data_IF_286691511339
#
_entry.id   IF_286691511339
#
_cell.length_a   1.000
_cell.length_b   1.000
_cell.length_c   1.000
_cell.angle_alpha   90.00
_cell.angle_beta   90.00
_cell.angle_gamma   90.00
#
_symmetry.space_group_name_H-M   'P 1'
#
loop_
_entity.id
_entity.type
_entity.pdbx_description
1 polymer ?
#
# COMPACT_ATOMS: atom_id res chain seq x y z
N UNK A 1 18.59 -11.99 5.73
CA UNK A 1 17.95 -12.60 5.22
C UNK A 1 16.45 -12.25 5.89
N UNK A 2 15.41 -12.04 4.84
CA UNK A 2 14.75 -11.69 4.83
C UNK A 2 13.57 -11.96 6.07
N UNK A 3 13.38 -11.70 6.87
CA UNK A 3 12.69 -12.27 7.85
C UNK A 3 11.22 -11.87 7.50
N UNK A 4 10.73 -12.66 7.60
CA UNK A 4 9.62 -12.11 7.11
C UNK A 4 8.65 -10.96 7.61
N UNK A 5 8.53 -10.00 6.78
CA UNK A 5 8.13 -8.81 7.52
C UNK A 5 6.60 -9.29 8.57
N UNK A 6 7.22 -9.72 9.78
CA UNK A 6 5.69 -10.09 10.42
C UNK A 6 5.77 -9.11 11.38
N UNK A 7 5.74 -7.98 11.04
CA UNK A 7 5.23 -6.93 11.80
C UNK A 7 4.16 -7.38 13.03
N UNK A 8 4.45 -6.95 14.15
CA UNK A 8 3.54 -7.72 15.34
C UNK A 8 2.17 -7.41 14.39
N UNK A 9 1.50 -6.90 13.37
CA UNK A 9 0.44 -6.48 13.34
C UNK A 9 0.84 -7.22 11.96
N UNK A 10 1.35 -7.95 11.78
CA UNK A 10 1.68 -8.44 9.93
C UNK A 10 0.63 -7.72 8.91
N UNK A 11 0.01 -7.18 9.79
CA UNK A 11 -0.97 -7.19 8.83
C UNK A 11 -1.21 -5.82 7.84
N UNK A 12 0.11 -5.67 7.70
CA UNK A 12 -0.17 -4.60 6.61
C UNK A 12 0.66 -4.34 5.48
N UNK A 13 1.91 -4.99 5.73
CA UNK A 13 2.78 -5.13 5.10
C UNK A 13 3.38 -5.91 3.97
N UNK A 14 2.89 -7.30 3.80
CA UNK A 14 3.32 -8.48 2.50
C UNK A 14 2.21 -9.14 2.89
N UNK A 15 2.03 -10.35 1.75
CA UNK A 15 1.09 -10.92 2.04
C UNK A 15 -0.12 -11.14 1.78
N UNK A 16 -1.17 -12.20 1.84
CA UNK A 16 -2.80 -12.20 1.52
C UNK A 16 -2.93 -11.76 0.28
N UNK A 17 -2.03 -12.34 -0.26
CA UNK A 17 -2.41 -12.35 -2.02
C UNK A 17 -3.25 -13.10 -2.38
N UNK A 18 -4.62 -13.18 -3.25
CA UNK A 18 -5.62 -14.25 -3.27
C UNK A 18 -6.61 -14.43 -2.38
N UNK A 19 -6.58 -13.76 -0.92
CA UNK A 19 -7.17 -14.18 0.35
C UNK A 19 -8.38 -13.26 0.19
N UNK A 20 -8.54 -11.83 -0.52
CA UNK A 20 -9.91 -10.53 -0.64
C UNK A 20 -11.30 -11.51 -0.49
N UNK A 21 -11.25 -11.88 -1.51
CA UNK A 21 -12.96 -13.24 -1.36
C UNK A 21 -12.90 -14.54 -0.60
N UNK A 22 -11.85 -14.51 0.68
CA UNK A 22 -12.36 -15.94 1.27
C UNK A 22 -12.67 -14.97 2.56
N UNK A 23 -12.78 -16.23 3.23
CA UNK A 23 -13.60 -15.76 4.84
C UNK A 23 -12.66 -14.63 5.62
N UNK A 24 -11.78 -15.27 5.40
CA UNK A 24 -10.25 -14.94 5.94
C UNK A 24 -9.66 -13.63 5.18
N UNK A 25 -9.89 -11.95 4.84
CA UNK A 25 -9.22 -11.56 4.03
C UNK A 25 -7.77 -11.18 4.67
N UNK A 26 -6.44 -11.27 4.01
CA UNK A 26 -5.52 -10.91 4.61
C UNK A 26 -5.18 -9.64 3.97
N UNK A 27 -5.31 -8.29 4.07
CA UNK A 27 -5.19 -7.16 3.59
C UNK A 27 -4.04 -6.59 4.08
N UNK A 28 -3.30 -5.98 3.05
CA UNK A 28 -1.99 -5.81 3.18
C UNK A 28 -1.75 -5.02 2.19
N UNK A 29 -0.13 -4.61 1.98
CA UNK A 29 0.13 -3.34 0.61
C UNK A 29 0.17 -4.52 -0.27
N UNK A 30 0.43 -5.18 -0.69
CA UNK A 30 0.51 -6.54 -1.99
C UNK A 30 -0.84 -6.91 -2.33
N UNK A 31 -1.69 -6.74 -1.29
CA UNK A 31 -3.23 -7.65 -1.61
C UNK A 31 -3.86 -6.61 -1.46
N UNK A 32 -4.39 -6.04 -1.07
CA UNK A 32 -5.68 -4.87 -0.50
C UNK A 32 -5.39 -3.46 -1.58
N UNK A 33 -4.26 -2.77 -1.19
CA UNK A 33 -3.77 -1.24 -1.03
C UNK A 33 -3.94 -1.24 -2.94
N UNK A 34 -4.34 0.10 -3.45
CA UNK A 34 -4.92 -0.16 -4.76
C UNK A 34 -3.71 0.84 -5.63
N UNK A 35 -2.76 1.92 -4.80
CA UNK A 35 -1.86 2.42 -5.62
C UNK A 35 -1.00 2.47 -4.71
N UNK A 36 0.62 2.08 -5.89
CA UNK A 36 1.58 2.18 -4.78
C UNK A 36 2.55 3.52 -4.63
N UNK A 37 1.71 4.42 -5.41
CA UNK A 37 2.30 6.09 -4.65
C UNK A 37 1.71 6.41 -2.86
N UNK A 38 0.19 5.56 -3.06
CA UNK A 38 -0.40 5.87 -1.29
C UNK A 38 0.99 5.15 -0.45
N UNK A 39 1.69 4.15 -0.72
CA UNK A 39 2.64 3.92 0.26
C UNK A 39 3.56 4.25 0.53
N UNK A 40 4.02 5.42 -0.41
CA UNK A 40 4.99 5.98 -0.32
C UNK A 40 4.70 7.15 0.11
N UNK A 41 3.47 7.83 0.23
CA UNK A 41 2.87 8.93 0.99
C UNK A 41 2.96 8.48 2.38
N UNK A 42 2.15 7.71 2.78
CA UNK A 42 2.02 6.69 4.14
C UNK A 42 3.00 6.90 4.92
N UNK A 43 4.10 6.24 4.26
CA UNK A 43 5.55 6.36 4.68
C UNK A 43 6.01 7.81 5.30
N UNK A 44 6.15 8.55 4.08
CA UNK A 44 6.61 9.84 4.11
C UNK A 44 5.85 10.70 5.61
N UNK A 45 4.93 10.64 5.01
CA UNK A 45 3.94 11.31 6.49
C UNK A 45 4.24 10.69 7.45
N UNK A 46 4.03 9.38 8.09
CA UNK A 46 3.92 8.48 9.17
C UNK A 46 4.62 7.62 10.16
N UNK A 47 5.55 7.55 9.00
CA UNK A 47 6.67 6.79 9.56
C UNK A 47 7.77 6.99 9.44
N UNK A 48 8.87 6.38 10.03
CA UNK A 48 8.89 5.77 11.43
C UNK A 48 7.66 6.00 12.36
N UNK A 49 7.18 5.50 13.12
CA UNK A 49 6.27 5.93 14.04
C UNK A 49 6.30 6.64 15.16
N UNK A 50 7.62 6.54 15.71
CA UNK A 50 8.47 7.34 17.23
C UNK A 50 9.31 8.54 16.06
N UNK A 51 8.95 8.94 14.88
CA UNK A 51 9.82 10.26 14.60
C UNK A 51 8.91 10.33 12.75
N UNK A 52 7.97 10.79 12.44
CA UNK A 52 7.39 10.79 11.34
C UNK A 52 7.80 12.30 10.92
N UNK A 53 8.27 11.71 9.42
CA UNK A 53 8.71 12.83 8.78
C UNK A 53 10.44 12.93 9.25
N UNK A 54 10.82 12.05 9.54
CA UNK A 54 12.38 11.75 9.47
C UNK A 54 13.12 11.29 8.43
N UNK A 55 12.35 11.05 7.70
CA UNK A 55 13.36 9.98 6.89
C UNK A 55 13.39 10.93 5.28
N UNK A 56 14.33 11.15 4.92
CA UNK A 56 14.66 11.41 3.50
C UNK A 56 13.77 10.80 2.60
N UNK A 57 13.54 11.28 0.78
CA UNK A 57 12.70 10.95 0.10
C UNK A 57 13.80 9.51 -0.65
N UNK A 58 15.00 9.58 -0.60
CA UNK A 58 15.34 8.72 -1.12
C UNK A 58 15.25 7.08 -0.08
N UNK A 59 15.19 7.49 1.07
CA UNK A 59 14.93 6.60 2.38
C UNK A 59 13.76 6.21 2.16
N UNK A 60 12.65 7.25 1.63
CA UNK A 60 11.30 6.58 2.00
C UNK A 60 11.01 5.57 0.19
N UNK A 61 11.80 6.04 -1.23
CA UNK A 61 11.99 5.26 -2.00
C UNK A 61 12.28 3.84 -1.43
N UNK A 62 13.99 3.34 -1.00
CA UNK A 62 14.11 2.62 -0.65
C UNK A 62 12.90 1.66 0.38
N UNK A 63 12.55 2.03 1.08
CA UNK A 63 12.02 1.50 2.08
C UNK A 63 10.20 0.80 1.55
N UNK A 64 9.71 1.89 0.35
CA UNK A 64 8.87 1.47 -0.09
C UNK A 64 9.31 0.67 -1.25
N UNK A 65 10.40 0.14 -2.16
CA UNK A 65 10.57 -0.50 -3.05
C UNK A 65 11.02 -1.82 -2.12
N UNK A 66 11.53 -1.77 -0.92
CA UNK A 66 11.92 -2.86 -0.20
C UNK A 66 10.11 -3.48 0.02
N UNK A 67 9.56 -3.25 0.37
CA UNK A 67 7.94 -3.52 1.02
C UNK A 67 7.40 -4.23 -0.26
N UNK A 68 7.41 -3.15 -1.77
CA UNK A 68 6.81 -3.89 -3.01
C UNK A 68 7.54 -4.92 -3.42
N UNK A 69 8.90 -5.53 -2.76
CA UNK A 69 9.78 -6.73 -3.41
C UNK A 69 8.96 -7.38 -2.80
N UNK A 70 9.01 -7.62 -1.22
CA UNK A 70 8.86 -8.50 -0.50
C UNK A 70 6.99 -9.03 -0.78
N UNK A 71 5.98 -8.45 -1.74
CA UNK A 71 5.01 -8.42 -1.90
C UNK A 71 5.23 -9.16 -3.40
N UNK A 72 6.27 -8.82 -3.81
CA UNK A 72 6.31 -9.63 -5.30
C UNK A 72 6.61 -8.55 -6.48
N UNK A 73 5.97 -7.12 -6.06
CA UNK A 73 5.59 -6.57 -7.15
C UNK A 73 6.52 -5.88 -8.14
N UNK A 74 7.80 -5.89 -7.29
CA UNK A 74 8.82 -4.99 -7.76
C UNK A 74 10.33 -6.05 -7.77
N UNK A 75 11.23 -7.06 -8.95
CA UNK A 75 12.41 -7.62 -8.70
C UNK A 75 13.56 -6.48 -7.95
N UNK A 76 14.39 -7.48 -7.29
CA UNK A 76 15.48 -7.37 -6.51
C UNK A 76 16.42 -6.44 -6.36
N UNK A 77 16.74 -5.76 -7.49
CA UNK A 77 17.57 -4.81 -7.96
C UNK A 77 16.75 -3.48 -8.51
N UNK A 78 15.30 -3.78 -8.73
CA UNK A 78 15.04 -2.46 -9.36
C UNK A 78 15.15 -0.97 -8.19
N UNK A 79 15.46 -0.16 -8.89
CA UNK A 79 15.39 1.15 -7.88
C UNK A 79 13.78 2.24 -8.23
N UNK A 80 13.06 2.27 -7.08
CA UNK A 80 12.22 3.46 -7.32
C UNK A 80 11.80 4.54 -7.74
N UNK A 81 11.63 5.76 -8.33
CA UNK A 81 12.07 6.94 -8.41
C UNK A 81 10.05 7.60 -8.69
N UNK A 82 9.41 8.47 -8.96
CA UNK A 82 8.54 9.05 -8.55
C UNK A 82 7.85 8.57 -10.04
N UNK A 83 8.45 8.48 -11.75
CA UNK A 83 7.86 7.39 -12.66
C UNK A 83 7.51 6.30 -12.21
N UNK A 84 8.55 5.58 -11.74
CA UNK A 84 8.59 3.79 -11.59
C UNK A 84 7.63 4.22 -10.51
N UNK A 85 7.54 4.39 -9.19
CA UNK A 85 6.39 4.39 -8.68
C UNK A 85 5.22 4.24 -8.89
N UNK A 86 4.70 5.23 -10.01
CA UNK A 86 3.26 5.31 -10.63
C UNK A 86 3.37 4.24 -11.87
N UNK A 87 3.95 3.56 -12.09
CA UNK A 87 4.11 2.71 -13.40
C UNK A 87 3.71 1.42 -12.77
N UNK A 88 3.67 1.43 -11.00
CA UNK A 88 3.59 -0.07 -11.08
C UNK A 88 2.10 -0.27 -10.46
N UNK A 89 1.91 -1.51 -10.87
CA UNK A 89 0.00 -2.02 -11.11
C UNK A 89 -0.03 -2.94 -9.84
N UNK A 90 -0.49 -2.09 -8.66
CA UNK A 90 -1.14 -2.95 -7.74
C UNK A 90 -2.32 -4.36 -8.01
N UNK A 91 -1.88 -5.32 -7.51
CA UNK A 91 -3.27 -6.34 -7.65
C UNK A 91 -4.83 -6.20 -7.56
N UNK A 92 -4.54 -5.30 -6.25
CA UNK A 92 -6.25 -4.67 -6.39
C UNK A 92 -6.62 -3.17 -7.00
N UNK A 93 -5.66 -2.80 -7.88
CA UNK A 93 -6.08 -1.46 -8.06
C UNK A 93 -7.25 -1.18 -9.13
N UNK A 94 -8.09 -2.14 -9.61
CA UNK A 94 -9.64 -1.63 -10.37
C UNK A 94 -10.23 -3.24 -9.98
N UNK A 95 -10.05 -3.54 -8.18
CA UNK A 95 -11.31 -4.31 -7.95
C UNK A 95 -12.11 -3.55 -6.87
N UNK A 96 -12.05 -2.28 -6.73
CA UNK A 96 -13.00 -1.34 -5.79
C UNK A 96 -13.75 -0.86 -6.53
N UNK A 97 -15.05 -1.08 -5.72
CA UNK A 97 -16.34 -1.26 -6.10
C UNK A 97 -17.04 -0.17 -5.53
N UNK A 98 -18.00 0.49 -5.62
CA UNK A 98 -19.16 1.60 -5.25
C UNK A 98 -19.80 0.36 -4.36
N UNK A 99 -20.36 1.05 -2.87
CA UNK A 99 -21.04 0.77 -2.19
C UNK A 99 -22.39 0.21 -2.34
N UNK A 100 -23.09 -0.17 -3.06
CA UNK A 100 -24.26 -1.15 -3.34
C UNK A 100 -25.46 -0.59 -2.23
N UNK A 101 -24.92 -0.34 -1.07
CA UNK A 101 -26.10 -0.36 0.02
C UNK A 101 -27.19 1.05 -0.26
N UNK A 102 -28.41 1.10 -0.08
CA UNK A 102 -29.29 2.13 -0.64
C UNK A 102 -29.22 3.12 0.94
N UNK A 103 -28.69 2.35 2.02
CA UNK A 103 -28.25 3.48 3.14
C UNK A 103 -27.06 4.81 2.72
N UNK A 104 -26.17 4.32 1.18
CA UNK A 104 -25.44 5.12 1.55
C UNK A 104 -25.79 5.71 0.31
N UNK A 105 -25.62 7.62 0.93
CA UNK A 105 -25.24 8.50 -0.17
C UNK A 105 -23.83 9.08 -0.59
N UNK A 106 -23.55 8.23 -1.69
CA UNK A 106 -22.14 8.89 -1.86
C UNK A 106 -22.00 10.05 -2.88
N UNK A 107 -22.95 11.02 -2.60
CA UNK A 107 -22.85 12.41 -3.18
C UNK A 107 -21.33 13.10 -2.92
N UNK A 108 -20.48 13.10 -3.76
CA UNK A 108 -19.60 14.30 -3.56
C UNK A 108 -19.85 15.18 -3.27
N UNK A 109 -19.19 15.69 -1.66
CA UNK A 109 -19.01 16.77 -1.23
C UNK A 109 -19.16 17.90 -2.79
N UNK A 110 -19.90 19.02 -2.84
CA UNK A 110 -19.38 19.94 -3.89
C UNK A 110 -19.42 21.51 -3.42
N UNK A 111 -19.67 21.62 -2.20
CA UNK A 111 -19.51 22.39 -1.59
C UNK A 111 -19.36 22.87 0.21
N UNK A 112 -18.59 23.11 0.73
CA UNK A 112 -18.60 23.47 2.01
C UNK A 112 -18.32 22.33 3.31
N UNK A 113 -17.68 21.11 2.50
CA UNK A 113 -17.29 20.15 3.16
C UNK A 113 -15.95 20.26 3.97
#
# INVERSE_FOLDING_TARGET
MARKARAASATGLSGGRGTLTTAKPVRTVGSYWPYAPTLFDYIRRAMPQNAPQSLSSEDVYAVSAFILHLNGLLPDDATLDAKSLAAIKMPNREKFTGDPRPDVHNSACTSNC
#
